data_IF_173776130781
#
_entry.id   IF_173776130781
#
_cell.length_a   1.000
_cell.length_b   1.000
_cell.length_c   1.000
_cell.angle_alpha   90.00
_cell.angle_beta   90.00
_cell.angle_gamma   90.00
#
_symmetry.space_group_name_H-M   'P 1'
#
loop_
_entity.id
_entity.type
_entity.pdbx_description
1 polymer ?
#
# COMPACT_ATOMS: atom_id res chain seq x y z
N UNK A 1 -14.74 13.03 -7.49
CA UNK A 1 -13.23 12.59 -6.57
C UNK A 1 -12.60 13.55 -6.57
N UNK A 2 -12.05 13.81 -5.30
CA UNK A 2 -11.36 15.25 -5.19
C UNK A 2 -9.75 14.51 -4.92
N UNK A 3 -9.31 15.25 -5.57
CA UNK A 3 -7.34 14.86 -5.94
C UNK A 3 -6.69 14.79 -4.21
N UNK A 4 -7.40 13.98 -3.12
CA UNK A 4 -5.76 13.83 -2.45
C UNK A 4 -4.44 13.08 -3.01
N UNK A 5 -3.34 13.59 -2.94
CA UNK A 5 -2.55 12.94 -3.31
C UNK A 5 -1.96 13.39 -5.32
N UNK A 6 -2.59 14.12 -5.59
CA UNK A 6 -2.41 14.42 -7.36
C UNK A 6 -2.25 13.27 -8.26
N UNK A 7 -3.10 12.38 -7.94
CA UNK A 7 -3.25 11.48 -8.65
C UNK A 7 -4.45 11.28 -9.19
N UNK A 8 -4.80 11.78 -10.41
CA UNK A 8 -6.03 11.34 -11.11
C UNK A 8 -6.68 9.81 -11.11
N UNK A 9 -7.86 9.67 -11.90
CA UNK A 9 -7.49 8.02 -12.25
C UNK A 9 -7.20 7.46 -13.26
N UNK A 10 -7.16 8.13 -14.33
CA UNK A 10 -5.37 7.91 -15.20
C UNK A 10 -4.21 7.74 -14.63
N UNK A 11 -4.05 8.54 -13.47
CA UNK A 11 -2.54 8.34 -13.14
C UNK A 11 -2.62 6.62 -12.03
N UNK A 12 -3.93 6.91 -11.71
CA UNK A 12 -3.66 5.59 -10.68
C UNK A 12 -4.40 4.59 -11.57
N UNK A 13 -5.15 3.77 -12.72
CA UNK A 13 -5.01 3.08 -13.87
C UNK A 13 -3.42 2.55 -14.38
N UNK A 14 -2.97 3.84 -14.95
CA UNK A 14 -1.30 3.74 -15.31
C UNK A 14 -0.52 2.91 -14.22
N UNK A 15 -0.65 3.40 -13.07
CA UNK A 15 0.22 2.68 -11.85
C UNK A 15 0.00 1.29 -11.69
N UNK A 16 -1.74 1.23 -11.40
CA UNK A 16 -1.67 -0.50 -11.11
C UNK A 16 -1.82 -1.08 -12.31
N UNK A 17 -1.46 -0.59 -13.41
CA UNK A 17 -1.33 -1.57 -14.65
C UNK A 17 0.55 -2.10 -14.58
N UNK A 18 1.56 -1.10 -14.22
CA UNK A 18 2.58 -0.94 -13.74
C UNK A 18 2.92 -1.76 -13.01
N UNK A 19 2.04 -2.18 -12.04
CA UNK A 19 1.89 -3.12 -10.92
C UNK A 19 1.70 -4.46 -10.99
N UNK A 20 1.44 -4.52 -12.05
CA UNK A 20 0.48 -6.06 -12.56
C UNK A 20 -0.85 -6.39 -12.04
N UNK A 21 -1.48 -5.40 -11.69
CA UNK A 21 -2.66 -5.13 -11.11
C UNK A 21 -2.94 -5.63 -9.87
N UNK A 22 -1.87 -5.76 -9.01
CA UNK A 22 -1.47 -6.01 -7.70
C UNK A 22 -0.69 -5.24 -6.49
N UNK A 23 -0.83 -5.27 -5.62
CA UNK A 23 -0.48 -4.89 -3.88
C UNK A 23 1.28 -5.02 -4.34
N UNK A 24 1.85 -3.42 -4.18
CA UNK A 24 3.42 -3.30 -4.61
C UNK A 24 4.55 -4.16 -3.58
N UNK A 25 3.49 -4.79 -2.57
CA UNK A 25 4.35 -5.16 -1.51
C UNK A 25 4.12 -6.83 -1.11
N UNK A 26 3.29 -7.22 -1.24
CA UNK A 26 2.89 -8.52 -0.94
C UNK A 26 2.37 -9.28 -2.05
N UNK A 27 2.42 -8.68 -3.42
CA UNK A 27 2.02 -9.27 -4.54
C UNK A 27 0.63 -10.04 -4.68
N UNK A 28 -0.22 -9.81 -3.87
CA UNK A 28 -1.73 -10.25 -3.77
C UNK A 28 -2.45 -9.50 -4.50
N UNK A 29 -3.45 -9.82 -5.75
CA UNK A 29 -4.52 -9.61 -6.42
C UNK A 29 -5.39 -8.63 -4.95
N UNK A 30 -6.20 -7.33 -5.25
CA UNK A 30 -7.09 -6.89 -4.27
C UNK A 30 -7.69 -7.64 -4.74
N UNK A 31 -8.62 -8.08 -3.20
CA UNK A 31 -10.11 -8.88 -3.03
C UNK A 31 -10.84 -8.21 -2.20
N UNK A 32 -12.35 -8.26 -1.83
CA UNK A 32 -12.71 -7.94 -0.57
C UNK A 32 -12.22 -8.04 0.37
N UNK A 33 -11.24 -9.13 0.71
CA UNK A 33 -10.66 -9.98 2.12
C UNK A 33 -9.77 -8.49 2.55
N UNK A 34 -8.80 -7.82 1.26
CA UNK A 34 -7.73 -7.58 1.71
C UNK A 34 -7.88 -5.77 1.07
N UNK A 35 -8.90 -5.55 0.90
CA UNK A 35 -9.31 -3.61 0.55
C UNK A 35 -9.79 -3.94 1.25
N UNK A 36 -10.40 -2.63 1.49
CA UNK A 36 -11.60 -1.99 2.46
C UNK A 36 -13.11 -1.48 1.03
N UNK A 37 -14.17 -2.04 2.33
CA UNK A 37 -15.20 -2.41 1.63
C UNK A 37 -16.09 -1.05 1.09
N UNK A 38 -15.49 -0.12 1.34
CA UNK A 38 -16.06 1.31 0.67
C UNK A 38 -14.65 1.98 -0.32
N UNK A 39 -13.63 0.90 -0.95
CA UNK A 39 -12.83 0.98 -1.79
C UNK A 39 -13.12 0.65 -3.19
N UNK A 40 -14.26 -0.54 -3.35
CA UNK A 40 -14.92 -0.79 -4.46
C UNK A 40 -13.72 -1.39 -4.82
N UNK A 41 -12.95 -2.50 -4.34
CA UNK A 41 -11.73 -3.38 -4.58
C UNK A 41 -10.56 -2.47 -5.04
N UNK A 42 -10.48 -1.43 -4.68
CA UNK A 42 -9.32 -0.65 -5.02
C UNK A 42 -8.09 -0.59 -3.98
N UNK A 43 -6.69 -0.57 -4.53
CA UNK A 43 -6.01 -0.43 -3.48
C UNK A 43 -5.57 1.19 -3.25
N UNK A 44 -4.83 0.49 -2.07
CA UNK A 44 -4.11 2.44 -1.44
C UNK A 44 -3.59 3.01 -2.38
N UNK A 45 -3.81 4.29 -2.13
CA UNK A 45 -2.15 5.01 -3.31
C UNK A 45 -1.30 5.06 -1.33
N UNK A 46 -0.48 4.53 -1.55
CA UNK A 46 0.62 4.55 -0.79
C UNK A 46 1.44 5.77 -0.95
N UNK A 47 1.92 6.73 -0.32
CA UNK A 47 2.70 7.81 -0.80
C UNK A 47 3.68 8.26 0.69
N UNK A 48 4.27 9.27 0.54
CA UNK A 48 5.77 9.81 1.87
C UNK A 48 4.99 11.04 2.41
N UNK A 49 4.74 11.10 3.37
CA UNK A 49 4.08 12.17 4.25
C UNK A 49 5.06 13.03 4.10
N UNK A 50 6.03 13.36 4.01
CA UNK A 50 7.16 14.51 3.80
C UNK A 50 6.64 15.08 2.55
N UNK A 51 7.23 14.18 1.43
CA UNK A 51 7.37 15.32 -0.08
C UNK A 51 6.09 14.61 -0.45
N UNK A 52 5.30 13.50 0.22
CA UNK A 52 3.56 14.04 -0.84
C UNK A 52 4.33 12.63 -1.94
N UNK A 53 5.56 12.28 -2.04
CA UNK A 53 5.28 11.43 -3.46
C UNK A 53 4.99 10.12 -3.64
N UNK A 54 4.54 9.93 -4.68
CA UNK A 54 3.75 8.34 -4.21
C UNK A 54 4.75 7.50 -4.85
N UNK A 55 4.83 5.74 -3.58
CA UNK A 55 5.47 5.04 -3.30
C UNK A 55 4.87 3.89 -4.48
N UNK A 56 3.44 3.50 -4.09
CA UNK A 56 2.57 2.48 -4.84
C UNK A 56 0.90 2.46 -4.40
N UNK A 57 0.74 1.20 -5.04
CA UNK A 57 -0.41 0.58 -4.69
C UNK A 57 -0.13 -0.55 -3.68
N UNK A 58 -0.73 -0.35 -2.56
CA UNK A 58 -1.18 -1.23 -1.57
C UNK A 58 -2.02 -2.01 -0.97
N UNK A 59 -2.43 -3.04 -0.99
CA UNK A 59 -3.48 -3.51 -0.53
C UNK A 59 -3.34 -3.16 1.38
N UNK A 60 -5.13 -3.23 1.74
CA UNK A 60 -5.27 -2.31 3.30
C UNK A 60 -4.25 -2.48 4.27
N UNK A 61 -3.67 -4.01 4.46
CA UNK A 61 -2.91 -4.67 5.79
C UNK A 61 -1.60 -4.16 5.19
N UNK A 62 -0.95 -4.39 4.10
CA UNK A 62 0.18 -4.08 3.74
C UNK A 62 0.61 -2.22 3.84
N UNK A 63 -0.65 -1.38 3.78
CA UNK A 63 -0.26 -0.03 3.74
C UNK A 63 -0.69 0.74 5.44
N UNK A 64 -1.32 -0.67 6.10
CA UNK A 64 -1.57 -0.30 7.57
C UNK A 64 -0.05 -0.28 8.36
N UNK A 65 0.02 -1.62 7.40
CA UNK A 65 1.92 -2.25 8.46
C UNK A 65 3.12 -0.74 7.44
N UNK A 66 3.07 -0.25 6.88
CA UNK A 66 3.98 0.87 6.38
C UNK A 66 3.38 1.59 7.84
N UNK A 67 2.59 2.14 7.61
CA UNK A 67 1.56 3.61 7.94
C UNK A 67 1.83 3.57 10.20
N UNK A 68 1.87 2.32 10.28
CA UNK A 68 2.31 1.71 11.80
C UNK A 68 3.98 1.77 12.12
N UNK A 69 4.55 1.29 10.97
CA UNK A 69 6.06 1.01 11.34
C UNK A 69 7.14 1.73 11.42
N UNK A 70 6.57 3.06 11.96
CA UNK A 70 7.63 3.76 12.34
C UNK A 70 8.66 4.29 11.69
N UNK A 71 9.26 3.37 11.42
CA UNK A 71 10.52 3.87 10.23
C UNK A 71 10.78 2.55 9.51
N UNK A 72 12.07 1.96 8.63
CA UNK A 72 12.06 0.81 7.98
C UNK A 72 13.09 0.45 8.97
N UNK A 73 13.50 0.72 9.99
CA UNK A 73 14.77 0.09 10.84
C UNK A 73 13.35 -0.74 11.92
N UNK A 74 12.74 0.00 12.16
CA UNK A 74 11.55 -0.71 13.30
C UNK A 74 10.38 -1.84 12.48
N UNK A 75 10.58 -1.63 11.31
CA UNK A 75 9.18 -3.14 10.76
C UNK A 75 10.74 -4.11 10.17
N UNK A 76 12.29 -3.87 10.06
CA UNK A 76 13.28 -4.83 10.12
C UNK A 76 13.13 -5.41 11.35
N UNK A 77 13.22 -4.56 12.46
CA UNK A 77 13.11 -5.01 13.82
C UNK A 77 12.05 -6.34 14.10
N UNK A 78 10.54 -5.57 13.49
CA UNK A 78 9.50 -6.91 13.70
C UNK A 78 9.73 -7.66 13.11
N UNK A 79 9.78 -8.07 12.25
CA UNK A 79 10.25 -8.84 11.26
C UNK A 79 11.89 -9.90 12.08
N UNK A 80 12.36 -9.38 12.29
CA UNK A 80 13.96 -10.45 13.05
C UNK A 80 12.99 -10.66 14.73
N UNK A 81 11.95 -10.67 15.02
CA UNK A 81 11.28 -10.20 16.68
C UNK A 81 10.67 -11.75 16.06
N UNK A 82 9.33 -11.67 15.02
CA UNK A 82 8.72 -13.01 14.98
C UNK A 82 9.48 -13.83 14.23
N UNK A 83 10.42 -13.85 13.49
CA UNK A 83 11.13 -15.05 12.72
C UNK A 83 11.72 -15.61 14.21
N UNK A 84 12.02 -15.31 15.53
CA UNK A 84 12.69 -15.78 16.41
C UNK A 84 11.75 -16.51 17.47
N UNK A 85 10.75 -16.75 17.05
CA UNK A 85 9.83 -17.62 17.59
C UNK A 85 8.55 -18.19 16.39
N UNK A 86 9.39 -18.11 15.35
CA UNK A 86 8.66 -19.15 14.38
C UNK A 86 8.84 -20.57 13.80
#
# INVERSE_FOLDING_TARGET
MRHRYGLDQAGYDALFAEQGGVCAICKEVPTPRNTRAHWDGKLCVDHDHDTGRIRGLLCNDCNLAVGYGKSSEALRAAAEYIDRYA
#
